data_IF_567742899238
#
_entry.id   IF_567742899238
#
_cell.length_a   1.000
_cell.length_b   1.000
_cell.length_c   1.000
_cell.angle_alpha   90.00
_cell.angle_beta   90.00
_cell.angle_gamma   90.00
#
_symmetry.space_group_name_H-M   'P 1'
#
loop_
_entity.id
_entity.type
_entity.pdbx_description
1 polymer ?
#
# COMPACT_ATOMS: atom_id res chain seq x y z
N UNK A 1 10.23 -4.23 -17.16
CA UNK A 1 10.38 -3.62 -15.33
C UNK A 1 10.24 -2.09 -15.78
N UNK A 2 8.79 -2.03 -15.26
CA UNK A 2 8.43 -0.64 -15.13
C UNK A 2 8.97 -0.13 -13.67
N UNK A 3 9.32 1.21 -13.37
CA UNK A 3 9.79 1.79 -12.23
C UNK A 3 8.73 1.48 -11.53
N UNK A 4 7.69 1.08 -11.29
CA UNK A 4 6.46 0.70 -10.00
C UNK A 4 7.17 0.68 -8.65
N UNK A 5 6.53 1.45 -7.90
CA UNK A 5 7.55 1.40 -6.56
C UNK A 5 6.67 -0.12 -5.50
N UNK A 6 7.34 -0.80 -5.00
CA UNK A 6 7.11 -2.29 -4.71
C UNK A 6 7.15 -2.14 -2.77
N UNK A 7 6.64 -3.32 -2.16
CA UNK A 7 6.65 -3.56 -0.69
C UNK A 7 8.14 -3.83 -0.82
N UNK A 8 8.64 -3.52 0.49
CA UNK A 8 10.71 -4.17 0.64
C UNK A 8 10.32 -5.59 0.38
N UNK A 9 10.78 -6.12 -0.08
CA UNK A 9 11.70 -7.50 -0.29
C UNK A 9 10.52 -8.46 -0.63
N UNK A 10 9.56 -7.56 -1.82
CA UNK A 10 8.56 -8.43 -2.34
C UNK A 10 9.08 -7.76 -3.96
N UNK A 11 7.89 -8.31 -4.74
CA UNK A 11 7.93 -7.84 -6.17
C UNK A 11 6.06 -7.62 -6.39
N UNK A 12 5.83 -7.45 -5.30
CA UNK A 12 3.87 -6.79 -5.16
C UNK A 12 4.31 -5.37 -5.58
N UNK A 13 3.03 -4.63 -6.30
CA UNK A 13 3.25 -3.18 -6.63
C UNK A 13 2.56 -2.54 -5.20
N UNK A 14 2.86 -1.59 -4.68
CA UNK A 14 2.55 -0.98 -3.97
C UNK A 14 1.18 -0.36 -4.39
N UNK A 15 0.51 -0.24 -5.89
CA UNK A 15 -0.42 0.23 -6.64
C UNK A 15 -1.79 -0.95 -5.98
N UNK A 16 -1.08 -2.30 -5.71
CA UNK A 16 -2.03 -3.46 -5.73
C UNK A 16 -2.75 -3.34 -4.36
N UNK A 17 -2.26 -2.41 -3.20
CA UNK A 17 -3.23 -1.94 -2.12
C UNK A 17 -4.32 -1.23 -2.41
N UNK A 18 -3.77 0.06 -2.86
CA UNK A 18 -5.16 0.86 -3.27
C UNK A 18 -5.96 0.38 -4.36
N UNK A 19 -5.84 -0.44 -5.57
CA UNK A 19 -6.79 -1.16 -6.26
C UNK A 19 -7.78 -2.02 -5.72
N UNK A 20 -6.62 -3.10 -4.66
CA UNK A 20 -7.81 -3.24 -4.17
C UNK A 20 -8.81 -2.70 -2.77
N UNK A 21 -8.50 -1.97 -2.17
CA UNK A 21 -9.23 -0.93 -1.33
C UNK A 21 -10.29 -0.03 -2.11
N UNK A 22 -9.90 0.43 -3.12
CA UNK A 22 -11.09 0.54 -4.41
C UNK A 22 -12.15 -0.26 -4.57
N UNK A 23 -11.49 -1.47 -4.80
CA UNK A 23 -12.49 -2.68 -5.29
C UNK A 23 -13.36 -2.50 -3.49
N UNK A 24 -13.05 -2.22 -2.20
CA UNK A 24 -13.72 -2.42 -1.31
C UNK A 24 -13.18 -3.51 -0.42
N UNK A 25 -12.22 -4.01 -1.04
CA UNK A 25 -11.41 -5.27 0.01
C UNK A 25 -11.07 -4.39 1.45
N UNK A 26 -11.04 -5.44 2.35
CA UNK A 26 -10.55 -4.97 3.87
C UNK A 26 -9.16 -5.01 3.62
N UNK A 27 -8.21 -4.39 4.67
CA UNK A 27 -6.85 -4.41 4.44
C UNK A 27 -6.47 -5.73 4.96
N UNK A 28 -7.38 -6.41 6.33
CA UNK A 28 -7.27 -7.82 6.32
C UNK A 28 -7.26 -8.95 5.33
N UNK A 29 -8.64 -8.96 4.63
CA UNK A 29 -8.32 -9.94 3.62
C UNK A 29 -7.77 -9.54 2.25
N UNK A 30 -6.76 -8.16 2.12
CA UNK A 30 -5.65 -7.87 1.37
C UNK A 30 -4.42 -8.84 1.71
N UNK A 31 -4.19 -9.00 3.13
CA UNK A 31 -2.99 -9.23 3.68
C UNK A 31 -2.96 -10.66 3.61
N UNK A 32 -4.03 -11.48 3.42
CA UNK A 32 -4.01 -12.31 3.64
C UNK A 32 -3.90 -13.35 2.27
N UNK A 33 -3.98 -12.24 1.58
CA UNK A 33 -4.25 -12.65 -0.24
C UNK A 33 -2.71 -12.30 -0.10
N UNK A 34 -1.63 -11.84 0.31
CA UNK A 34 -0.43 -11.14 0.39
C UNK A 34 0.58 -11.20 1.30
N UNK A 35 0.59 -12.58 1.89
CA UNK A 35 1.35 -12.78 3.22
C UNK A 35 2.79 -12.40 3.50
N UNK A 36 3.16 -12.07 2.25
CA UNK A 36 5.04 -11.66 2.21
C UNK A 36 4.70 -10.02 3.06
N UNK A 37 3.71 -9.09 3.09
CA UNK A 37 3.49 -7.93 3.32
C UNK A 37 2.70 -7.70 4.54
N UNK A 38 3.81 -7.38 5.77
CA UNK A 38 2.94 -7.15 7.20
C UNK A 38 1.91 -6.10 6.96
N UNK A 39 1.13 -5.82 8.37
CA UNK A 39 0.58 -5.00 8.47
C UNK A 39 0.90 -3.61 8.61
N UNK A 40 2.22 -3.26 9.19
CA UNK A 40 3.12 -2.26 9.77
C UNK A 40 4.08 -1.68 8.55
N UNK A 41 3.98 -2.49 7.38
CA UNK A 41 4.25 -1.86 5.58
C UNK A 41 2.86 -1.56 5.10
N UNK A 42 2.20 -1.93 4.83
CA UNK A 42 0.44 -1.73 4.52
C UNK A 42 0.56 -0.35 5.36
N UNK A 43 -0.16 -0.59 6.73
CA UNK A 43 -0.02 1.14 6.89
C UNK A 43 0.94 2.26 6.95
N UNK A 44 2.39 1.63 6.66
CA UNK A 44 3.07 2.58 6.44
C UNK A 44 2.60 3.40 4.83
N UNK A 45 2.35 2.63 4.23
CA UNK A 45 2.31 3.23 2.62
C UNK A 45 1.09 4.03 2.41
N UNK A 46 0.05 3.65 3.58
CA UNK A 46 -1.15 4.48 3.92
C UNK A 46 -1.15 5.77 5.00
N UNK A 47 -0.34 6.00 5.58
CA UNK A 47 0.45 7.25 6.18
C UNK A 47 1.56 8.23 5.40
N UNK A 48 2.07 7.40 4.47
CA UNK A 48 3.05 8.43 3.73
C UNK A 48 1.76 9.29 2.64
N UNK A 49 0.96 8.26 2.07
CA UNK A 49 0.07 8.86 1.29
C UNK A 49 -0.79 9.62 1.56
N UNK A 50 -1.18 9.38 3.35
CA UNK A 50 -2.06 10.93 3.82
C UNK A 50 -1.14 11.68 4.14
N UNK A 51 0.19 11.89 4.45
CA UNK A 51 0.98 13.11 5.06
C UNK A 51 1.03 13.70 3.57
N UNK A 52 1.44 12.89 2.83
CA UNK A 52 1.74 13.80 1.27
C UNK A 52 0.71 14.27 0.41
N UNK A 53 -0.63 14.51 0.99
CA UNK A 53 -1.82 14.90 0.57
C UNK A 53 -2.82 15.78 1.43
N UNK A 54 -2.46 15.45 2.80
CA UNK A 54 -2.69 16.40 3.89
C UNK A 54 -1.47 17.51 4.14
N UNK A 55 -0.11 17.38 3.83
CA UNK A 55 0.65 18.01 3.91
C UNK A 55 -0.04 20.14 3.63
N UNK A 56 0.11 20.84 4.36
CA UNK A 56 -0.35 22.11 4.31
C UNK A 56 0.90 22.70 2.74
N UNK A 57 -0.15 23.10 1.61
CA UNK A 57 0.69 23.58 0.88
C UNK A 57 1.28 24.88 0.92
N UNK A 58 2.73 25.64 1.39
CA UNK A 58 3.06 26.45 1.76
C UNK A 58 2.96 27.25 0.96
#
# INVERSE_FOLDING_TARGET
MSGAPCFYGTRLPVSSLFENLEDGVSIDEWLGAFPSVTREKAIAVLEYARNRMLEPVA
#
